data_IF_677922029534
#
_entry.id   IF_677922029534
#
_cell.length_a   1.000
_cell.length_b   1.000
_cell.length_c   1.000
_cell.angle_alpha   90.00
_cell.angle_beta   90.00
_cell.angle_gamma   90.00
#
_symmetry.space_group_name_H-M   'P 1'
#
loop_
_entity.id
_entity.type
_entity.pdbx_description
1 polymer ?
#
# COMPACT_ATOMS: atom_id res chain seq x y z
N UNK A 1 -3.76 32.50 -26.48
CA UNK A 1 -4.20 31.62 -25.30
C UNK A 1 -4.02 30.33 -25.62
N UNK A 2 -4.36 29.71 -26.66
CA UNK A 2 -4.61 27.92 -26.30
C UNK A 2 -3.30 27.68 -26.03
N UNK A 3 -1.92 27.97 -26.60
CA UNK A 3 -0.76 27.94 -26.56
C UNK A 3 -0.07 27.48 -24.96
N UNK A 4 -0.93 29.06 -24.30
CA UNK A 4 0.17 29.37 -22.71
C UNK A 4 -1.29 28.27 -21.61
N UNK A 5 -1.87 27.83 -22.06
CA UNK A 5 -3.05 26.72 -21.44
C UNK A 5 -2.46 25.24 -21.61
N UNK A 6 -2.06 25.14 -22.90
CA UNK A 6 -1.21 23.20 -23.15
C UNK A 6 0.19 23.64 -22.47
N UNK A 7 1.01 24.93 -22.00
CA UNK A 7 2.19 24.87 -21.50
C UNK A 7 1.84 24.67 -20.07
N UNK A 8 0.80 24.96 -19.72
CA UNK A 8 0.25 24.89 -17.84
C UNK A 8 -0.08 23.98 -17.73
N UNK A 9 -0.62 23.35 -18.36
CA UNK A 9 -1.35 21.92 -18.41
C UNK A 9 0.17 20.92 -18.53
N UNK A 10 1.03 21.33 -19.65
CA UNK A 10 2.07 20.15 -19.36
C UNK A 10 2.96 20.58 -17.98
N UNK A 11 3.30 21.87 -18.18
CA UNK A 11 3.98 21.93 -16.49
C UNK A 11 2.91 21.52 -15.35
N UNK A 12 2.09 21.15 -15.37
CA UNK A 12 1.17 20.53 -13.76
C UNK A 12 1.54 19.46 -14.40
N UNK A 13 1.27 18.70 -15.14
CA UNK A 13 1.60 17.10 -15.48
C UNK A 13 2.84 16.69 -15.12
N UNK A 14 4.24 17.34 -15.71
CA UNK A 14 5.54 17.16 -15.01
C UNK A 14 5.74 17.50 -13.58
N UNK A 15 4.89 18.23 -12.82
CA UNK A 15 4.98 18.49 -11.39
C UNK A 15 4.26 17.28 -10.65
N UNK A 16 3.19 16.62 -11.06
CA UNK A 16 2.48 15.76 -10.78
C UNK A 16 3.52 14.30 -11.23
N UNK A 17 3.91 14.48 -11.61
CA UNK A 17 4.95 13.37 -11.86
C UNK A 17 5.96 13.19 -10.90
N UNK A 18 6.72 14.38 -10.89
CA UNK A 18 7.99 14.56 -9.98
C UNK A 18 7.21 14.30 -8.54
N UNK A 19 6.33 14.68 -8.81
CA UNK A 19 5.49 14.54 -6.98
C UNK A 19 5.43 13.10 -6.75
N UNK A 20 4.68 12.16 -7.54
CA UNK A 20 4.42 10.81 -6.75
C UNK A 20 5.75 10.14 -7.61
N UNK A 21 6.68 10.52 -8.28
CA UNK A 21 7.97 10.09 -7.60
C UNK A 21 8.94 10.19 -6.34
N UNK A 22 8.71 11.51 -5.81
CA UNK A 22 9.04 12.03 -4.38
C UNK A 22 8.55 11.47 -3.27
N UNK A 23 7.23 11.25 -3.79
CA UNK A 23 6.21 10.85 -2.76
C UNK A 23 6.32 9.32 -2.57
N UNK A 24 6.55 8.49 -3.98
CA UNK A 24 6.72 7.21 -3.64
C UNK A 24 8.14 6.55 -2.75
N UNK A 25 9.09 7.59 -3.19
CA UNK A 25 10.76 7.41 -2.74
C UNK A 25 10.06 7.51 -1.37
N UNK A 26 9.42 8.66 -0.65
CA UNK A 26 9.18 9.00 0.85
C UNK A 26 8.89 7.87 1.69
N UNK A 27 7.38 7.31 0.86
CA UNK A 27 6.69 6.63 1.51
C UNK A 27 6.11 5.67 0.25
N UNK A 28 6.60 4.18 -0.01
CA UNK A 28 6.66 3.57 -0.88
C UNK A 28 5.95 2.15 -0.66
N UNK A 29 4.94 1.78 -0.98
CA UNK A 29 3.91 0.57 -1.29
C UNK A 29 4.73 -0.39 0.11
N UNK A 30 5.75 -0.19 0.32
CA UNK A 30 6.66 -1.26 0.58
C UNK A 30 6.87 -1.28 2.16
N UNK A 31 6.87 0.06 2.82
CA UNK A 31 7.50 0.51 4.11
C UNK A 31 5.67 1.22 4.25
N UNK A 32 6.23 0.57 5.93
CA UNK A 32 5.13 1.40 6.89
C UNK A 32 5.55 2.84 7.88
N UNK A 33 5.25 3.96 7.65
CA UNK A 33 5.61 5.46 8.02
C UNK A 33 4.91 5.57 9.34
N UNK A 34 5.39 6.28 10.50
CA UNK A 34 4.88 6.91 11.34
C UNK A 34 3.93 7.79 10.89
N UNK A 35 2.56 7.78 11.19
CA UNK A 35 1.57 9.31 10.86
C UNK A 35 2.13 10.04 10.85
N UNK A 36 2.83 10.67 11.83
CA UNK A 36 3.28 11.92 12.78
C UNK A 36 4.46 12.50 12.00
N UNK A 37 4.93 11.52 11.81
CA UNK A 37 6.37 11.82 10.67
C UNK A 37 5.92 12.38 9.51
N UNK A 38 5.08 11.36 8.93
CA UNK A 38 4.30 11.37 7.27
C UNK A 38 3.32 12.88 6.99
N UNK A 39 3.08 13.29 8.38
CA UNK A 39 2.16 14.25 8.25
C UNK A 39 2.90 15.71 7.94
N UNK A 40 4.02 15.36 8.85
CA UNK A 40 5.38 16.45 8.64
C UNK A 40 5.80 16.69 7.10
N UNK A 41 6.55 15.28 6.93
CA UNK A 41 6.99 15.63 5.52
C UNK A 41 6.13 15.58 4.35
N UNK A 42 4.52 15.05 4.47
CA UNK A 42 3.78 15.52 3.42
C UNK A 42 3.27 17.51 3.52
N UNK A 43 3.11 18.15 4.80
CA UNK A 43 3.09 19.18 4.27
C UNK A 43 4.87 19.79 3.92
N UNK A 44 5.79 19.38 4.58
CA UNK A 44 6.95 19.80 3.45
C UNK A 44 7.28 19.68 1.75
N UNK A 45 6.86 18.93 1.26
CA UNK A 45 6.51 18.21 0.12
C UNK A 45 5.95 19.02 -0.61
N UNK A 46 4.01 19.22 0.00
CA UNK A 46 3.00 19.87 -0.76
C UNK A 46 3.89 21.31 -0.95
N UNK A 47 4.40 21.67 0.00
CA UNK A 47 4.21 23.57 0.32
C UNK A 47 5.74 23.37 -0.71
N UNK A 48 6.42 22.83 -0.94
CA UNK A 48 7.80 22.88 -2.43
C UNK A 48 6.93 23.02 -3.36
N UNK A 49 6.14 22.03 -3.79
CA UNK A 49 5.31 21.94 -5.46
C UNK A 49 4.35 22.78 -5.39
N UNK A 50 3.33 22.98 -4.35
CA UNK A 50 2.59 24.50 -4.16
C UNK A 50 3.69 26.07 -4.65
N UNK A 51 4.65 25.83 -3.85
CA UNK A 51 5.48 27.41 -4.51
C UNK A 51 6.44 27.20 -5.96
N UNK A 52 6.53 25.82 -6.28
CA UNK A 52 7.02 25.67 -7.77
C UNK A 52 5.90 26.33 -8.50
N UNK A 53 4.80 25.87 -8.41
CA UNK A 53 3.75 25.65 -9.20
C UNK A 53 3.01 27.17 -9.51
N UNK A 54 3.18 28.02 -8.40
CA UNK A 54 2.87 29.64 -8.02
C UNK A 54 3.74 30.24 -8.50
N UNK A 55 5.15 29.78 -8.64
CA UNK A 55 6.13 30.88 -9.47
C UNK A 55 6.06 30.55 -10.84
N UNK A 56 5.97 29.70 -11.48
CA UNK A 56 5.40 29.46 -12.61
C UNK A 56 4.81 30.14 -13.22
N UNK A 57 2.93 29.97 -12.59
CA UNK A 57 1.42 30.25 -13.15
C UNK A 57 1.45 32.26 -13.42
N UNK A 58 2.44 32.38 -12.02
CA UNK A 58 2.66 34.22 -11.80
C UNK A 58 3.19 34.52 -12.91
N UNK A 59 4.66 33.87 -13.71
CA UNK A 59 4.78 34.34 -14.77
C UNK A 59 3.93 34.82 -15.98
N UNK A 60 3.27 33.68 -16.05
CA UNK A 60 1.89 33.56 -17.40
C UNK A 60 1.24 34.80 -16.89
N UNK A 61 0.76 35.40 -16.07
CA UNK A 61 -0.73 36.50 -16.23
C UNK A 61 -1.88 35.84 -16.46
N UNK A 62 -2.28 35.03 -15.63
CA UNK A 62 -3.54 34.28 -16.22
C UNK A 62 -4.89 35.07 -15.58
N UNK A 63 -6.11 35.16 -15.56
CA UNK A 63 -7.06 35.52 -15.13
C UNK A 63 -7.63 34.38 -14.04
N UNK A 64 -7.26 32.94 -14.72
CA UNK A 64 -8.02 32.38 -13.92
C UNK A 64 -6.27 31.12 -13.15
N UNK A 65 -6.11 32.25 -12.50
CA UNK A 65 -4.43 31.46 -12.03
C UNK A 65 -4.84 31.05 -10.64
N UNK A 66 -5.72 31.77 -9.64
CA UNK A 66 -6.18 30.71 -8.51
C UNK A 66 -7.11 29.03 -8.89
N UNK A 67 -7.87 29.11 -9.89
CA UNK A 67 -8.60 28.06 -9.80
C UNK A 67 -7.37 27.31 -10.42
N UNK A 68 -6.77 27.47 -10.72
CA UNK A 68 -5.42 26.03 -11.57
C UNK A 68 -4.51 26.03 -10.50
N UNK A 69 -4.48 26.62 -9.43
CA UNK A 69 -3.40 26.22 -8.09
C UNK A 69 -4.58 25.58 -7.71
N UNK A 70 -5.64 25.88 -7.03
CA UNK A 70 -6.98 25.10 -6.33
C UNK A 70 -6.62 23.65 -7.37
N UNK A 71 -6.57 23.46 -8.08
CA UNK A 71 -7.15 22.15 -9.07
C UNK A 71 -5.77 21.51 -8.81
N UNK A 72 -4.53 22.29 -8.81
CA UNK A 72 -3.36 21.27 -8.78
C UNK A 72 -3.06 20.70 -7.33
N UNK A 73 -3.69 21.49 -6.45
CA UNK A 73 -3.92 21.40 -5.17
C UNK A 73 -4.34 20.35 -4.16
N UNK A 74 -5.33 20.25 -5.19
CA UNK A 74 -6.62 18.77 -4.97
C UNK A 74 -5.97 17.84 -5.21
N UNK A 75 -5.66 18.07 -6.26
CA UNK A 75 -4.86 16.45 -7.11
C UNK A 75 -3.27 16.44 -6.68
N UNK A 76 -2.76 17.21 -5.47
CA UNK A 76 -1.85 16.73 -4.54
C UNK A 76 -2.35 16.34 -3.34
N UNK A 77 -3.77 16.94 -2.96
CA UNK A 77 -3.84 16.37 -1.12
C UNK A 77 -5.19 14.97 -1.96
N UNK A 78 -5.65 14.77 -2.64
CA UNK A 78 -6.30 13.77 -2.75
C UNK A 78 -5.23 11.97 -3.09
N UNK A 79 -3.83 12.57 -3.33
CA UNK A 79 -2.38 11.58 -3.33
C UNK A 79 -2.61 11.60 -2.26
N UNK A 80 -1.55 12.41 -1.34
CA UNK A 80 -1.50 12.39 0.45
C UNK A 80 -2.48 11.79 1.01
N UNK A 81 -3.74 12.23 1.03
CA UNK A 81 -4.51 11.70 1.62
C UNK A 81 -4.90 9.96 1.66
N UNK A 82 -5.22 9.54 0.40
CA UNK A 82 -5.14 7.94 -0.28
C UNK A 82 -3.83 6.96 0.29
N UNK A 83 -2.56 8.09 0.69
CA UNK A 83 -1.83 7.19 0.92
C UNK A 83 -1.67 7.27 2.32
N UNK A 84 -1.89 8.06 2.68
CA UNK A 84 -2.26 8.25 4.38
C UNK A 84 -2.74 7.74 5.46
N UNK A 85 -4.07 7.42 4.50
CA UNK A 85 -5.17 6.52 5.15
C UNK A 85 -5.07 4.96 4.66
N UNK A 86 -4.10 4.59 3.41
CA UNK A 86 -3.28 3.42 3.59
C UNK A 86 -2.49 2.90 4.75
N UNK A 87 -1.69 3.92 4.85
CA UNK A 87 -0.62 3.85 5.87
C UNK A 87 -1.59 3.86 7.77
N UNK A 88 -2.70 4.61 7.52
CA UNK A 88 -2.61 4.90 8.91
C UNK A 88 -4.07 3.03 9.07
N UNK A 89 -4.35 2.83 8.01
CA UNK A 89 -4.86 1.57 8.07
C UNK A 89 -3.84 0.25 8.67
N UNK A 90 -3.00 0.67 7.62
CA UNK A 90 -1.64 -0.36 7.80
C UNK A 90 -1.34 -0.70 9.68
N UNK A 91 -1.20 0.94 10.45
CA UNK A 91 -1.25 0.70 11.73
C UNK A 91 -2.20 0.17 12.50
N UNK A 92 -3.25 0.75 11.98
CA UNK A 92 -4.78 0.11 12.91
C UNK A 92 -4.27 -1.42 12.78
N UNK A 93 -4.39 -1.52 11.89
CA UNK A 93 -4.10 -3.42 11.61
C UNK A 93 -3.25 -3.70 12.76
N UNK A 94 -2.37 -2.94 12.50
CA UNK A 94 -0.70 -3.87 13.12
C UNK A 94 -1.13 -3.77 14.69
N UNK A 95 -2.09 -2.21 15.20
CA UNK A 95 -2.61 -2.65 16.71
C UNK A 95 -3.20 -4.02 16.91
N UNK A 96 -4.18 -4.38 16.31
CA UNK A 96 -5.02 -5.22 17.09
C UNK A 96 -4.49 -6.68 16.63
N UNK A 97 -3.24 -6.50 15.62
CA UNK A 97 -2.31 -7.96 15.31
C UNK A 97 -1.79 -8.03 17.00
N UNK A 98 -1.11 -6.87 17.35
CA UNK A 98 0.19 -6.84 18.82
C UNK A 98 -1.06 -7.32 19.89
N UNK A 99 -2.52 -6.94 20.10
CA UNK A 99 -3.38 -7.46 20.77
C UNK A 99 -3.29 -9.00 20.62
N UNK A 100 -4.07 -9.54 19.50
CA UNK A 100 -4.23 -10.88 19.47
C UNK A 100 -2.99 -11.85 19.43
N UNK A 101 -1.42 -10.77 19.01
CA UNK A 101 -0.08 -11.93 19.05
C UNK A 101 -0.48 -13.04 20.28
N UNK A 102 -0.24 -12.44 21.41
CA UNK A 102 -0.32 -13.64 22.72
C UNK A 102 -1.42 -14.53 23.04
N UNK A 103 -2.68 -14.40 22.15
CA UNK A 103 -3.48 -15.28 22.38
C UNK A 103 -3.60 -16.41 21.35
N UNK A 104 -3.42 -16.02 19.72
CA UNK A 104 -3.33 -16.47 18.96
C UNK A 104 -1.67 -17.88 18.74
N UNK A 105 -0.33 -16.98 19.63
CA UNK A 105 0.80 -17.74 19.74
C UNK A 105 0.13 -18.39 20.64
N UNK A 106 0.17 -18.44 21.91
CA UNK A 106 -0.47 -19.62 23.35
C UNK A 106 -1.24 -20.46 22.75
N UNK A 107 -2.31 -20.00 21.80
CA UNK A 107 -2.95 -21.35 20.80
C UNK A 107 -2.21 -22.09 20.09
N UNK A 108 -1.72 -22.06 19.71
CA UNK A 108 -0.92 -22.33 18.60
C UNK A 108 0.37 -23.42 19.59
N UNK A 109 0.92 -22.57 20.00
CA UNK A 109 1.83 -22.94 20.81
C UNK A 109 1.23 -24.32 21.63
N UNK A 110 0.16 -24.69 21.79
CA UNK A 110 -0.56 -25.72 22.36
C UNK A 110 -0.98 -26.37 21.93
N UNK A 111 -1.12 -26.35 20.41
CA UNK A 111 -1.18 -27.17 19.58
C UNK A 111 0.25 -27.34 18.89
N UNK A 112 1.08 -27.09 18.23
CA UNK A 112 2.07 -27.48 17.56
C UNK A 112 3.48 -28.06 18.42
N UNK A 113 2.56 -29.10 19.19
CA UNK A 113 3.87 -30.28 20.07
C UNK A 113 3.88 -31.65 19.58
N UNK A 114 2.67 -31.73 18.73
CA UNK A 114 1.99 -32.40 17.93
C UNK A 114 2.67 -32.72 16.57
N UNK A 115 3.91 -33.92 16.08
CA UNK A 115 4.14 -33.81 14.82
C UNK A 115 2.98 -34.55 14.01
N UNK A 116 2.19 -35.27 14.60
CA UNK A 116 0.82 -35.62 13.87
C UNK A 116 -0.46 -34.27 13.55
N UNK A 117 -0.72 -33.55 14.23
CA UNK A 117 -1.11 -32.31 14.22
C UNK A 117 -0.48 -31.40 13.43
N UNK A 118 0.53 -31.09 13.54
CA UNK A 118 1.50 -30.26 12.49
C UNK A 118 0.68 -30.55 11.39
N UNK A 119 1.49 -32.18 10.74
CA UNK A 119 1.26 -32.30 9.82
C UNK A 119 0.13 -32.28 8.65
N UNK A 120 -1.25 -32.67 9.73
CA UNK A 120 -2.78 -32.29 9.49
C UNK A 120 -2.95 -31.15 9.11
N UNK A 121 -2.23 -29.84 10.05
CA UNK A 121 -2.51 -28.56 9.55
C UNK A 121 -1.89 -28.35 8.85
N UNK A 122 -1.09 -28.77 8.65
CA UNK A 122 0.06 -27.91 7.17
C UNK A 122 -0.39 -29.02 5.46
N UNK A 123 -0.76 -29.98 5.90
CA UNK A 123 -1.54 -30.62 4.75
C UNK A 123 -2.95 -30.04 4.57
N UNK A 124 -4.30 -29.76 5.06
CA UNK A 124 -5.19 -29.62 5.23
C UNK A 124 -5.31 -28.00 5.00
N UNK A 125 -4.54 -27.20 5.41
CA UNK A 125 -4.42 -25.63 4.92
C UNK A 125 -4.12 -25.79 3.11
N UNK A 126 -2.63 -26.53 3.34
CA UNK A 126 -2.26 -26.80 1.48
C UNK A 126 -3.49 -26.86 0.73
N UNK A 127 -3.97 -28.40 1.38
CA UNK A 127 -5.35 -28.65 0.27
C UNK A 127 -6.35 -27.82 0.20
N UNK A 128 -6.96 -27.10 1.00
CA UNK A 128 -8.20 -26.29 1.05
C UNK A 128 -7.59 -24.85 0.13
N UNK A 129 -6.69 -24.42 0.21
CA UNK A 129 -5.93 -23.46 -0.38
C UNK A 129 -5.48 -23.94 -2.20
N UNK A 130 -4.89 -24.82 -2.30
CA UNK A 130 -5.03 -25.34 -3.86
C UNK A 130 -6.19 -25.36 -4.50
N UNK A 131 -7.09 -26.30 -3.55
CA UNK A 131 -8.40 -25.85 -3.61
C UNK A 131 -9.60 -24.99 -4.32
N UNK A 132 -8.97 -23.94 -3.51
CA UNK A 132 -9.61 -23.01 -3.70
C UNK A 132 -8.83 -21.97 -5.29
N UNK A 133 -7.91 -22.20 -5.26
CA UNK A 133 -7.20 -21.78 -6.48
C UNK A 133 -7.48 -22.62 -7.75
N UNK A 134 -7.46 -24.01 -8.03
CA UNK A 134 -8.19 -24.72 -8.98
C UNK A 134 -9.74 -24.30 -8.92
N UNK A 135 -10.69 -24.09 -8.00
CA UNK A 135 -11.74 -23.66 -8.54
C UNK A 135 -12.00 -22.35 -9.12
N UNK A 136 -10.34 -21.23 -8.69
CA UNK A 136 -11.38 -19.90 -9.01
C UNK A 136 -11.02 -20.08 -10.63
N UNK A 137 -9.70 -20.51 -10.86
CA UNK A 137 -9.03 -20.57 -12.21
C UNK A 137 -9.90 -21.25 -12.87
N UNK A 138 -10.74 -22.48 -12.52
CA UNK A 138 -11.75 -23.36 -13.63
C UNK A 138 -12.90 -22.79 -13.79
N UNK A 139 -13.34 -21.76 -13.01
CA UNK A 139 -14.32 -20.44 -13.36
C UNK A 139 -13.46 -19.72 -13.94
N UNK A 140 -12.21 -18.91 -13.85
CA UNK A 140 -11.96 -18.24 -15.06
C UNK A 140 -11.52 -18.60 -16.75
N UNK A 141 -11.36 -20.06 -16.60
CA UNK A 141 -10.70 -20.75 -17.71
C UNK A 141 -12.11 -21.74 -18.35
N UNK A 142 -13.22 -21.92 -17.91
CA UNK A 142 -14.37 -22.32 -18.21
C UNK A 142 -14.29 -24.16 -18.33
N UNK A 143 -12.69 -24.51 -17.82
CA UNK A 143 -12.56 -25.93 -17.93
C UNK A 143 -12.41 -26.27 -16.73
N UNK A 144 -12.47 -27.54 -16.15
CA UNK A 144 -12.18 -28.17 -14.31
C UNK A 144 -10.28 -28.42 -14.71
N UNK A 145 -9.71 -27.62 -13.83
CA UNK A 145 -8.47 -26.91 -13.61
C UNK A 145 -7.55 -28.20 -11.85
N UNK A 146 -7.43 -29.61 -12.16
CA UNK A 146 -6.63 -30.13 -11.65
C UNK A 146 -5.48 -29.06 -9.88
N UNK A 147 -6.07 -29.58 -8.98
CA UNK A 147 -5.26 -28.75 -7.93
C UNK A 147 -3.82 -28.80 -8.20
N UNK A 148 -2.95 -30.00 -8.46
CA UNK A 148 -1.87 -30.19 -8.52
C UNK A 148 -1.18 -29.76 -10.31
N UNK A 149 -2.26 -28.79 -10.87
CA UNK A 149 -1.52 -27.89 -11.98
C UNK A 149 -0.56 -27.14 -11.80
N UNK A 150 0.70 -27.20 -12.50
CA UNK A 150 1.85 -26.08 -12.18
C UNK A 150 1.47 -24.95 -12.73
N UNK A 151 0.19 -24.29 -12.78
CA UNK A 151 -0.37 -22.70 -12.84
C UNK A 151 -0.88 -22.65 -11.33
N UNK A 152 -1.44 -23.74 -10.78
CA UNK A 152 -2.01 -23.74 -8.95
C UNK A 152 -1.15 -23.54 -8.22
N UNK A 153 0.05 -24.10 -8.35
CA UNK A 153 1.29 -24.78 -7.53
C UNK A 153 2.36 -23.26 -8.07
N UNK A 154 2.06 -22.14 -8.90
CA UNK A 154 3.03 -21.44 -8.87
C UNK A 154 2.39 -19.92 -8.13
N UNK A 155 0.93 -20.04 -8.44
CA UNK A 155 0.24 -19.08 -7.60
C UNK A 155 0.10 -19.38 -6.12
N UNK A 156 -0.02 -20.43 -6.06
CA UNK A 156 0.68 -20.75 -4.20
C UNK A 156 2.16 -20.15 -4.10
N UNK A 157 2.95 -20.65 -4.50
CA UNK A 157 4.60 -19.66 -4.61
C UNK A 157 4.28 -18.27 -4.71
N UNK A 158 3.61 -17.96 -5.43
CA UNK A 158 3.77 -16.17 -5.51
C UNK A 158 2.59 -15.63 -4.00
N UNK A 159 1.65 -16.57 -3.99
CA UNK A 159 1.05 -15.85 -2.83
C UNK A 159 2.06 -16.05 -1.69
N UNK A 160 3.05 -17.29 -1.27
CA UNK A 160 3.72 -17.58 -0.15
C UNK A 160 4.83 -16.18 -0.36
N UNK A 161 4.86 -15.73 -1.35
CA UNK A 161 6.01 -14.60 -1.37
C UNK A 161 4.95 -13.49 -1.22
N UNK A 162 3.66 -12.91 -1.13
CA UNK A 162 2.95 -11.94 -0.78
C UNK A 162 2.82 -12.15 0.58
N UNK A 163 2.77 -13.36 0.92
CA UNK A 163 2.47 -13.51 2.74
C UNK A 163 3.75 -12.83 3.31
N UNK A 164 5.15 -13.22 3.04
CA UNK A 164 6.45 -13.01 4.00
C UNK A 164 6.34 -11.51 3.52
N UNK A 165 5.98 -11.03 2.16
CA UNK A 165 6.26 -9.57 2.04
C UNK A 165 5.20 -8.92 3.27
N UNK A 166 3.82 -9.31 3.26
CA UNK A 166 2.94 -8.72 3.68
C UNK A 166 3.76 -9.13 5.12
N UNK A 167 3.81 -9.85 6.04
CA UNK A 167 4.62 -10.28 7.45
C UNK A 167 5.86 -9.20 7.62
N UNK A 168 6.58 -8.88 6.31
CA UNK A 168 8.03 -7.89 7.06
C UNK A 168 6.98 -6.74 7.13
N UNK A 169 5.96 -5.89 6.63
CA UNK A 169 5.63 -4.83 6.85
C UNK A 169 4.53 -4.63 7.88
N UNK A 170 4.06 -5.86 8.68
CA UNK A 170 3.63 -6.38 10.02
C UNK A 170 3.98 -5.85 10.68
N UNK A 171 5.43 -6.36 10.91
CA UNK A 171 6.51 -6.37 11.93
C UNK A 171 6.87 -4.76 11.89
N UNK A 172 7.44 -4.19 10.71
CA UNK A 172 7.46 -2.73 10.51
C UNK A 172 6.57 -2.04 11.04
N UNK A 173 5.08 -2.30 10.71
CA UNK A 173 4.18 -1.73 11.51
C UNK A 173 3.78 -1.74 13.01
N UNK A 174 3.96 -3.07 13.09
CA UNK A 174 3.35 -3.49 14.60
C UNK A 174 5.02 -2.40 15.48
N UNK A 175 5.95 -2.82 14.84
CA UNK A 175 7.21 -1.47 15.64
C UNK A 175 6.87 0.31 15.96
N UNK A 176 6.53 0.63 14.64
CA UNK A 176 5.44 1.85 14.87
C UNK A 176 4.45 1.88 15.99
N UNK A 177 3.65 0.94 15.95
CA UNK A 177 2.50 0.78 16.84
C UNK A 177 2.64 0.74 18.27
N UNK A 178 4.43 -0.46 18.85
CA UNK A 178 4.72 -0.32 19.62
C UNK A 178 5.38 0.92 20.75
N UNK A 179 6.21 1.69 19.45
CA UNK A 179 6.53 3.31 19.75
C UNK A 179 5.87 3.99 20.12
N UNK A 180 4.39 4.26 19.71
CA UNK A 180 3.17 5.19 20.85
C UNK A 180 2.72 4.51 21.79
N UNK A 181 3.27 3.20 21.88
CA UNK A 181 2.42 2.77 23.43
C UNK A 181 3.12 2.78 25.09
N UNK A 182 4.42 3.27 24.30
CA UNK A 182 5.55 3.48 25.51
C UNK A 182 5.40 4.79 25.38
#
# INVERSE_FOLDING_TARGET
EAFVKVEIFKHRDQLLEQFNKRLASLAPSTKVIDPEVFSEEAKKIKKDFQNSFESKIKSFKLEDEDKQIQDFMKSINEKLEARGQANMAEVEAANMKLFATPFVGSGLFFMTGHPYVDAILLAGFGYVQAERHAKSMARAMGNEVPFYDPRVLQTLAVDGRRFAEQRVRDVQAMGVAAQRCT
#
